data_IF_366597666555
#
_entry.id   IF_366597666555
#
_cell.length_a   1.000
_cell.length_b   1.000
_cell.length_c   1.000
_cell.angle_alpha   90.00
_cell.angle_beta   90.00
_cell.angle_gamma   90.00
#
_symmetry.space_group_name_H-M   'P 1'
#
loop_
_entity.id
_entity.type
_entity.pdbx_description
1 polymer ?
#
# COMPACT_ATOMS: atom_id res chain seq x y z
N UNK A 1 -24.75 8.95 14.24
CA UNK A 1 -23.58 8.59 14.52
C UNK A 1 -22.45 9.29 13.41
N UNK A 2 -21.32 9.67 13.77
CA UNK A 2 -20.62 10.03 12.28
C UNK A 2 -19.98 8.58 11.74
N UNK A 3 -19.54 9.54 10.29
CA UNK A 3 -19.32 8.27 9.67
C UNK A 3 -18.28 7.56 9.44
N UNK A 4 -18.15 6.39 9.50
CA UNK A 4 -16.83 6.06 9.11
C UNK A 4 -16.39 5.32 7.82
N UNK A 5 -15.56 5.18 7.50
CA UNK A 5 -15.08 4.18 5.80
C UNK A 5 -13.63 3.79 5.97
N UNK A 6 -13.64 2.33 5.78
CA UNK A 6 -12.55 1.87 5.76
C UNK A 6 -12.19 1.18 4.32
N UNK A 7 -11.22 0.93 3.78
CA UNK A 7 -10.88 0.33 2.69
C UNK A 7 -9.65 -0.65 2.74
N UNK A 8 -9.27 -1.69 2.20
CA UNK A 8 -7.71 -2.00 2.23
C UNK A 8 -7.84 -2.55 0.70
N UNK A 9 -6.59 -2.90 0.13
CA UNK A 9 -6.03 -3.46 -0.78
C UNK A 9 -4.40 -4.32 -0.17
N UNK A 10 -4.64 -5.68 -1.37
CA UNK A 10 -3.36 -6.42 -0.85
C UNK A 10 -2.41 -6.51 -2.41
N UNK A 11 -2.60 -5.40 -3.60
CA UNK A 11 -2.48 -5.26 -4.85
C UNK A 11 -3.20 -5.78 -5.95
N UNK A 12 -3.17 -4.99 -7.03
CA UNK A 12 -3.61 -4.91 -8.31
C UNK A 12 -2.27 -5.67 -9.11
N UNK A 13 -2.87 -6.60 -10.24
CA UNK A 13 -1.84 -6.83 -11.46
C UNK A 13 -2.94 -8.22 -12.00
N UNK A 14 -2.38 -9.16 -12.51
CA UNK A 14 -2.55 -10.70 -12.90
C UNK A 14 -2.84 -11.54 -11.84
N UNK A 15 -3.78 -12.53 -12.71
CA UNK A 15 -4.38 -13.57 -12.08
C UNK A 15 -3.10 -14.38 -11.71
N UNK A 16 -1.94 -14.56 -10.96
CA UNK A 16 -0.65 -15.29 -10.35
C UNK A 16 -1.09 -16.83 -10.00
N UNK A 17 -0.84 -17.97 -10.72
CA UNK A 17 -1.15 -19.18 -10.04
C UNK A 17 -0.94 -19.50 -8.73
N UNK A 18 0.02 -18.58 -7.49
CA UNK A 18 -0.30 -18.39 -6.37
C UNK A 18 -1.45 -18.39 -5.85
N UNK A 19 -1.86 -16.71 -6.17
CA UNK A 19 -3.03 -16.09 -5.70
C UNK A 19 -4.35 -17.22 -5.96
N UNK A 20 -4.53 -18.03 -7.52
CA UNK A 20 -5.59 -18.85 -7.64
C UNK A 20 -5.38 -20.21 -6.26
N UNK A 21 -4.37 -20.55 -6.30
CA UNK A 21 -4.02 -21.39 -5.53
C UNK A 21 -4.16 -21.37 -3.86
N UNK A 22 -4.08 -19.87 -3.66
CA UNK A 22 -4.42 -19.17 -1.80
C UNK A 22 -6.01 -18.23 -1.90
N UNK A 23 -6.52 -18.36 -2.80
CA UNK A 23 -7.76 -17.40 -3.29
C UNK A 23 -8.68 -16.94 -1.56
N UNK A 24 -8.98 -18.18 -0.94
CA UNK A 24 -9.43 -18.45 0.21
C UNK A 24 -8.98 -17.73 1.23
N UNK A 25 -7.52 -18.21 1.24
CA UNK A 25 -6.35 -17.04 2.01
C UNK A 25 -6.59 -15.63 2.22
N UNK A 26 -6.17 -15.29 0.61
CA UNK A 26 -5.82 -14.16 0.42
C UNK A 26 -7.34 -12.68 1.00
N UNK A 27 -8.41 -13.63 0.56
CA UNK A 27 -9.44 -13.31 1.00
C UNK A 27 -9.55 -13.09 2.10
N UNK A 28 -9.49 -13.80 3.46
CA UNK A 28 -9.16 -14.14 4.71
C UNK A 28 -8.43 -13.33 5.50
N UNK A 29 -7.00 -13.10 5.08
CA UNK A 29 -6.20 -11.38 4.96
C UNK A 29 -6.65 -10.72 5.42
N UNK A 30 -7.84 -9.95 3.98
CA UNK A 30 -8.14 -9.09 3.48
C UNK A 30 -9.12 -8.82 4.56
N UNK A 31 -10.29 -9.43 4.75
CA UNK A 31 -10.88 -9.38 5.93
C UNK A 31 -10.67 -9.16 7.01
N UNK A 32 -9.55 -9.95 7.76
CA UNK A 32 -8.69 -9.36 8.95
C UNK A 32 -8.43 -8.15 9.01
N UNK A 33 -7.13 -7.55 7.93
CA UNK A 33 -7.02 -6.69 7.81
C UNK A 33 -8.38 -5.35 7.97
N UNK A 34 -9.10 -5.77 7.30
CA UNK A 34 -10.27 -4.70 7.44
C UNK A 34 -10.95 -4.46 8.28
N UNK A 35 -11.35 -5.59 9.12
CA UNK A 35 -12.17 -5.62 10.55
C UNK A 35 -11.15 -5.24 11.56
N UNK A 36 -9.89 -5.40 11.64
CA UNK A 36 -8.98 -5.07 12.54
C UNK A 36 -9.10 -3.29 12.30
N UNK A 37 -9.20 -2.85 11.16
CA UNK A 37 -8.59 -1.50 10.99
C UNK A 37 -10.42 -1.19 11.75
N UNK A 38 -11.06 -1.36 11.07
CA UNK A 38 -12.72 -1.00 11.33
C UNK A 38 -13.00 -1.24 12.76
N UNK A 39 -12.81 -2.09 13.81
CA UNK A 39 -12.68 -2.21 14.87
C UNK A 39 -12.02 -1.18 15.52
N UNK A 40 -11.00 -0.68 15.17
CA UNK A 40 -10.10 1.11 16.01
C UNK A 40 -11.20 1.81 15.58
N UNK A 41 -11.89 2.30 14.51
CA UNK A 41 -13.08 2.96 13.83
C UNK A 41 -14.27 3.31 14.77
N UNK A 42 -14.99 2.10 14.81
CA UNK A 42 -15.80 1.51 16.00
C UNK A 42 -15.74 2.27 16.88
N UNK A 43 -14.53 1.74 17.61
CA UNK A 43 -14.48 2.01 19.31
C UNK A 43 -14.01 3.28 19.52
N UNK A 44 -13.98 4.34 18.72
CA UNK A 44 -13.69 5.55 18.68
C UNK A 44 -12.07 6.22 18.66
N UNK A 45 -11.16 5.56 17.52
CA UNK A 45 -9.79 5.23 17.55
C UNK A 45 -10.32 6.05 16.71
N UNK A 46 -8.10 6.87 16.05
CA UNK A 46 -8.23 7.74 14.92
C UNK A 46 -8.10 6.72 13.35
N UNK A 47 -8.16 7.66 12.08
CA UNK A 47 -7.96 7.27 11.18
C UNK A 47 -6.51 6.94 10.66
N UNK A 48 -5.69 7.12 11.64
CA UNK A 48 -4.53 7.01 11.59
C UNK A 48 -3.68 5.81 11.76
N UNK A 49 -4.30 5.71 13.36
CA UNK A 49 -4.23 4.09 14.28
C UNK A 49 -4.96 2.88 13.32
N UNK A 50 -6.12 3.35 12.67
CA UNK A 50 -6.87 2.17 11.81
C UNK A 50 -6.59 1.75 10.54
N UNK A 51 -5.28 2.50 9.61
CA UNK A 51 -4.75 2.14 8.50
C UNK A 51 -3.32 1.41 8.57
N UNK A 52 -3.09 2.29 10.20
CA UNK A 52 -1.62 1.39 10.57
C UNK A 52 -1.75 -0.26 10.85
N UNK A 53 -2.80 -0.04 11.74
CA UNK A 53 -3.25 -1.34 12.22
C UNK A 53 -3.49 -2.77 10.83
N UNK A 54 -4.26 -1.74 10.19
CA UNK A 54 -4.62 -2.69 9.16
C UNK A 54 -4.15 -3.23 8.16
N UNK A 55 -2.64 -2.04 7.86
CA UNK A 55 -1.51 -2.35 7.06
C UNK A 55 -0.23 -3.45 7.76
N UNK A 56 0.18 -3.26 8.97
CA UNK A 56 0.38 -4.19 9.74
C UNK A 56 -0.17 -6.00 9.81
N UNK A 57 -1.34 -5.67 9.73
CA UNK A 57 -2.23 -7.30 10.04
C UNK A 57 -1.57 -7.87 8.33
N UNK A 58 -1.26 -6.95 7.08
CA UNK A 58 -0.94 -7.56 5.77
C UNK A 58 0.13 -7.68 5.45
N UNK A 59 1.03 -6.84 6.21
CA UNK A 59 2.81 -6.96 6.33
C UNK A 59 2.96 -8.49 7.49
N UNK A 60 2.36 -9.08 8.35
CA UNK A 60 2.57 -9.76 9.11
C UNK A 60 2.43 -10.98 8.08
N UNK A 61 1.05 -11.19 7.25
CA UNK A 61 0.20 -12.38 6.16
C UNK A 61 1.47 -12.54 4.76
N UNK A 62 1.97 -13.79 5.06
CA UNK A 62 2.59 -14.49 3.91
C UNK A 62 2.01 -14.65 2.34
N UNK A 63 0.81 -13.95 2.24
CA UNK A 63 0.09 -13.82 0.94
C UNK A 63 0.44 -12.77 0.51
N UNK A 64 0.52 -11.88 1.18
CA UNK A 64 1.15 -10.01 0.93
C UNK A 64 1.93 -9.85 0.21
N UNK A 65 2.49 -9.06 -0.80
CA UNK A 65 4.21 -8.50 -0.92
C UNK A 65 4.51 -7.41 -0.23
N UNK A 66 4.16 -7.24 1.09
CA UNK A 66 4.93 -6.21 2.26
C UNK A 66 5.45 -7.36 3.73
N UNK A 67 6.48 -6.78 3.98
CA UNK A 67 6.43 -7.12 5.79
C UNK A 67 6.77 -8.96 5.18
N UNK A 68 6.64 -9.57 5.95
CA UNK A 68 6.59 -11.16 5.63
C UNK A 68 5.58 -11.38 4.32
N UNK A 69 6.75 -12.25 3.43
CA UNK A 69 6.07 -12.39 2.25
C UNK A 69 6.67 -11.27 1.13
N UNK A 70 7.32 -9.95 1.63
CA UNK A 70 8.14 -9.40 0.57
C UNK A 70 9.00 -10.15 -0.46
N UNK A 71 8.77 -9.56 -1.50
CA UNK A 71 9.40 -10.41 -2.86
C UNK A 71 10.96 -9.99 -3.05
N UNK A 72 11.79 -10.88 -3.66
CA UNK A 72 13.39 -10.48 -3.48
C UNK A 72 13.71 -10.22 -4.61
N UNK A 73 14.92 -8.83 -4.60
CA UNK A 73 15.32 -8.38 -5.60
C UNK A 73 16.50 -9.53 -6.29
N UNK A 74 17.08 -8.82 -7.84
CA UNK A 74 18.03 -9.90 -8.24
C UNK A 74 19.22 -10.21 -7.18
N UNK A 75 19.54 -9.74 -6.43
CA UNK A 75 20.33 -10.29 -5.17
C UNK A 75 19.81 -11.22 -4.38
N UNK A 76 18.71 -11.34 -4.49
CA UNK A 76 17.71 -12.52 -3.68
C UNK A 76 17.47 -12.06 -2.48
N UNK A 77 17.62 -10.72 -2.36
CA UNK A 77 17.90 -9.76 -0.92
C UNK A 77 16.17 -9.01 -1.03
N UNK A 78 15.46 -9.14 0.50
CA UNK A 78 14.47 -8.05 0.79
C UNK A 78 14.82 -6.44 0.82
N UNK A 79 14.18 -5.51 0.66
CA UNK A 79 13.79 -4.43 0.43
C UNK A 79 12.76 -3.69 0.47
N UNK A 80 11.92 -3.37 2.03
CA UNK A 80 10.80 -2.92 1.73
C UNK A 80 10.68 -1.02 1.85
N UNK A 81 9.89 -1.00 1.35
CA UNK A 81 9.03 0.40 1.42
C UNK A 81 7.67 0.59 1.82
N UNK A 82 7.38 1.42 2.47
CA UNK A 82 5.83 2.02 3.48
C UNK A 82 5.98 3.33 3.59
N UNK A 83 5.13 3.90 3.70
CA UNK A 83 4.13 5.17 3.94
C UNK A 83 3.08 5.62 4.89
N UNK A 84 3.09 6.58 5.13
CA UNK A 84 2.11 6.86 6.36
C UNK A 84 1.07 8.66 6.39
N UNK A 85 0.05 8.87 5.94
CA UNK A 85 -0.18 10.15 6.09
C UNK A 85 -1.63 10.59 6.77
N UNK A 86 -1.04 11.53 8.05
CA UNK A 86 -2.25 12.28 8.37
C UNK A 86 -3.04 13.51 7.82
N UNK A 87 -4.37 13.14 7.08
CA UNK A 87 -4.96 14.23 6.72
C UNK A 87 -5.42 15.32 6.95
N UNK A 88 -5.55 15.43 8.76
CA UNK A 88 -5.81 16.23 9.52
C UNK A 88 -4.31 17.56 9.35
N UNK A 89 -3.53 17.25 9.75
CA UNK A 89 -2.01 17.84 9.74
C UNK A 89 -0.94 17.90 8.59
N UNK A 90 -1.78 17.00 7.43
CA UNK A 90 -0.93 16.62 6.41
C UNK A 90 0.75 16.26 6.94
N UNK A 91 0.80 15.67 7.90
CA UNK A 91 1.89 15.54 8.31
C UNK A 91 2.19 14.16 7.94
N UNK A 92 3.45 13.33 7.27
CA UNK A 92 3.45 11.84 6.59
C UNK A 92 5.07 11.70 7.16
N UNK A 93 5.10 9.97 7.08
CA UNK A 93 6.12 9.46 7.15
C UNK A 93 6.26 8.34 6.18
N UNK A 94 7.72 8.52 5.63
CA UNK A 94 8.20 7.44 4.99
C UNK A 94 9.17 6.92 5.51
N UNK A 95 9.17 5.56 4.58
CA UNK A 95 10.85 4.59 4.51
C UNK A 95 11.26 3.68 3.09
N UNK A 96 12.63 3.54 3.02
CA UNK A 96 12.75 2.61 1.82
C UNK A 96 13.55 2.14 1.86
N UNK A 97 14.18 1.08 1.17
CA UNK A 97 15.28 -0.58 1.47
C UNK A 97 15.19 -0.67 3.03
N UNK A 98 14.35 -1.06 3.57
CA UNK A 98 14.33 -1.73 4.45
C UNK A 98 14.18 -3.12 4.58
N UNK A 99 15.68 -3.46 5.37
CA UNK A 99 15.33 -5.08 5.35
C UNK A 99 15.29 -5.97 6.76
N UNK A 100 14.96 -5.35 8.10
CA UNK A 100 14.42 -6.46 9.44
C UNK A 100 13.80 -5.60 9.84
N UNK A 101 13.31 -4.29 9.57
CA UNK A 101 11.92 -3.92 10.41
C UNK A 101 10.58 -4.95 10.42
N UNK A 102 10.34 -5.29 11.13
CA UNK A 102 8.50 -6.30 11.21
C UNK A 102 7.67 -6.01 10.30
N UNK A 103 7.49 -4.53 10.73
CA UNK A 103 6.37 -3.54 9.93
C UNK A 103 6.71 -2.34 9.97
N UNK A 104 7.41 -1.99 8.66
CA UNK A 104 7.66 -0.91 7.97
C UNK A 104 6.65 0.31 7.91
N UNK A 105 5.71 0.13 7.55
CA UNK A 105 4.39 0.89 8.15
C UNK A 105 4.38 1.81 9.65
N UNK A 106 4.91 0.56 10.53
CA UNK A 106 4.92 1.46 11.60
C UNK A 106 6.32 2.10 11.79
N UNK A 107 7.23 1.83 11.32
CA UNK A 107 8.57 2.77 11.22
C UNK A 107 8.28 3.82 10.63
N UNK A 108 7.86 4.29 9.53
CA UNK A 108 7.14 5.52 8.86
C UNK A 108 6.64 6.05 9.72
N UNK A 109 5.33 5.78 10.40
CA UNK A 109 4.75 6.45 11.51
C UNK A 109 5.74 7.14 12.83
N UNK A 110 6.40 6.00 13.37
CA UNK A 110 7.50 6.67 14.05
C UNK A 110 8.24 8.16 13.70
N UNK A 111 8.59 7.89 12.42
CA UNK A 111 9.26 9.17 11.88
C UNK A 111 8.31 10.14 11.71
N UNK A 112 7.26 10.06 11.74
CA UNK A 112 6.21 10.53 10.67
C UNK A 112 5.41 11.44 12.41
N UNK A 113 5.63 11.50 13.49
CA UNK A 113 5.60 11.51 14.61
C UNK A 113 6.93 11.82 15.90
N UNK A 114 7.51 11.59 15.34
CA UNK A 114 8.93 11.52 16.53
C UNK A 114 10.22 12.37 16.37
N UNK A 115 9.94 12.34 14.52
CA UNK A 115 11.12 13.55 14.08
C UNK A 115 10.34 14.83 12.75
N UNK A 116 11.64 15.62 12.74
CA UNK A 116 10.87 17.01 12.20
C UNK A 116 11.21 16.48 10.62
N UNK A 117 11.92 15.22 10.16
CA UNK A 117 11.89 14.49 8.55
C UNK A 117 10.60 13.61 8.69
N UNK A 118 10.29 13.08 7.10
CA UNK A 118 9.01 12.97 6.30
C UNK A 118 9.66 11.51 5.68
N UNK A 119 11.19 11.51 5.22
CA UNK A 119 11.61 10.03 4.68
C UNK A 119 13.03 10.01 4.76
N UNK A 120 13.13 8.64 5.55
CA UNK A 120 14.53 8.30 5.46
C UNK A 120 14.78 6.76 4.94
N UNK A 121 15.85 6.48 4.42
CA UNK A 121 16.39 5.45 3.87
C UNK A 121 16.76 4.09 4.18
N UNK A 122 17.33 3.39 4.00
CA UNK A 122 18.05 1.94 4.46
C UNK A 122 18.58 2.02 5.90
N UNK A 123 20.06 2.06 5.84
CA UNK A 123 20.61 2.45 7.26
C UNK A 123 20.15 3.27 8.08
N UNK A 124 20.02 4.55 7.77
CA UNK A 124 19.26 5.83 8.72
C UNK A 124 17.88 5.57 9.39
N UNK A 125 17.19 4.89 8.67
CA UNK A 125 15.61 4.57 9.10
C UNK A 125 15.85 3.35 10.00
N UNK A 126 16.71 2.63 9.82
CA UNK A 126 16.97 1.17 10.62
C UNK A 126 17.61 1.84 11.98
N UNK A 127 18.64 2.64 11.75
CA UNK A 127 18.98 3.63 13.03
C UNK A 127 18.29 4.33 14.02
N UNK A 128 16.73 4.59 13.13
CA UNK A 128 15.55 5.19 14.35
C UNK A 128 15.01 4.20 14.39
N UNK A 129 14.60 3.20 13.82
CA UNK A 129 13.74 1.68 14.60
C UNK A 129 14.69 1.16 15.34
N UNK A 130 15.86 0.68 15.48
CA UNK A 130 16.96 0.81 16.74
C UNK A 130 16.50 1.55 17.87
N UNK A 131 16.49 3.17 17.68
CA UNK A 131 16.72 3.37 18.78
C UNK A 131 15.53 3.54 19.71
N UNK A 132 14.16 3.74 18.85
CA UNK A 132 12.78 3.30 19.29
C UNK A 132 12.27 2.18 19.27
N UNK A 133 13.38 0.83 19.11
CA UNK A 133 13.13 -0.64 19.96
C UNK A 133 12.28 -0.95 19.15
N UNK A 134 11.75 -0.40 17.92
CA UNK A 134 10.84 -1.23 16.90
C UNK A 134 11.37 -2.73 16.78
N UNK A 135 10.41 -3.74 16.53
CA UNK A 135 10.66 -5.48 16.18
C UNK A 135 11.42 -5.13 15.08
N UNK A 136 13.11 -5.94 15.58
CA UNK A 136 13.71 -6.06 14.20
C UNK A 136 13.77 -8.06 14.18
N UNK A 137 13.53 -8.56 13.25
CA UNK A 137 13.27 -9.70 12.67
C UNK A 137 14.50 -10.51 11.82
N UNK A 138 14.54 -11.40 11.86
CA UNK A 138 16.01 -11.70 10.65
C UNK A 138 15.16 -12.38 9.46
N UNK A 139 16.22 -11.90 7.80
CA UNK A 139 15.92 -12.40 6.76
C UNK A 139 14.59 -13.42 6.37
N UNK A 140 14.82 -14.88 7.23
CA UNK A 140 14.10 -15.35 7.25
C UNK A 140 12.65 -15.83 7.81
N UNK A 141 12.18 -14.59 9.06
CA UNK A 141 10.67 -13.91 8.95
C UNK A 141 9.93 -13.78 7.77
N UNK A 142 10.56 -12.96 6.89
CA UNK A 142 10.14 -12.50 5.87
C UNK A 142 10.23 -13.14 4.44
N UNK A 143 11.29 -13.76 4.36
CA UNK A 143 11.28 -14.69 3.22
C UNK A 143 10.74 -16.52 3.44
N UNK A 144 9.76 -16.55 2.37
CA UNK A 144 8.73 -17.57 2.58
C UNK A 144 9.48 -18.66 1.73
N UNK A 145 9.46 -19.69 1.28
CA UNK A 145 9.27 -21.43 0.22
C UNK A 145 8.57 -20.23 -0.78
N UNK A 146 7.83 -20.08 -1.14
CA UNK A 146 7.25 -18.58 -2.15
C UNK A 146 7.95 -18.25 -2.67
N UNK A 147 8.47 -17.30 -2.60
CA UNK A 147 9.24 -15.88 -2.68
C UNK A 147 10.62 -16.25 -2.77
N UNK A 148 11.49 -17.52 -2.21
CA UNK A 148 12.38 -17.90 -2.54
C UNK A 148 12.43 -19.05 -3.47
N UNK A 149 11.29 -19.68 -4.07
CA UNK A 149 11.48 -20.38 -5.00
C UNK A 149 10.81 -19.85 -6.20
N UNK A 150 10.47 -18.27 -6.36
CA UNK A 150 10.36 -17.81 -7.22
C UNK A 150 11.57 -16.83 -7.65
N UNK A 151 12.14 -16.27 -6.67
CA UNK A 151 13.72 -15.61 -6.86
C UNK A 151 14.92 -16.78 -7.56
N UNK A 152 14.77 -17.78 -7.22
CA UNK A 152 15.71 -19.38 -7.78
C UNK A 152 15.18 -19.07 -9.43
N UNK A 153 13.80 -19.53 -9.76
CA UNK A 153 13.23 -19.41 -10.99
C UNK A 153 13.75 -18.57 -12.13
N UNK A 154 13.71 -17.24 -11.17
CA UNK A 154 13.77 -15.66 -11.97
C UNK A 154 14.85 -15.87 -12.32
N UNK A 155 15.91 -16.29 -11.16
CA UNK A 155 17.47 -15.70 -11.51
C UNK A 155 18.23 -16.96 -12.50
N UNK A 156 17.64 -17.57 -12.93
CA UNK A 156 17.96 -18.85 -13.81
C UNK A 156 17.51 -18.33 -15.29
N UNK A 157 16.55 -17.59 -15.25
CA UNK A 157 15.77 -17.75 -16.66
C UNK A 157 15.63 -16.25 -17.37
N UNK A 158 16.04 -14.84 -16.25
CA UNK A 158 16.11 -13.50 -15.99
C UNK A 158 17.71 -13.07 -16.76
N UNK A 159 17.77 -12.35 -18.16
CA UNK A 159 19.10 -11.68 -18.32
C UNK A 159 18.71 -10.16 -17.42
N UNK A 160 20.46 -9.52 -17.49
CA UNK A 160 20.46 -8.00 -16.57
C UNK A 160 19.55 -7.31 -17.61
N UNK A 161 19.15 -7.42 -18.94
CA UNK A 161 18.71 -6.66 -19.52
C UNK A 161 16.91 -6.86 -19.62
N UNK A 162 16.37 -7.80 -18.85
CA UNK A 162 15.12 -8.22 -18.67
C UNK A 162 15.24 -7.71 -17.16
N UNK A 163 16.29 -7.68 -16.00
CA UNK A 163 16.09 -6.85 -14.69
C UNK A 163 15.96 -5.34 -15.37
N UNK A 164 16.31 -4.91 -16.17
CA UNK A 164 16.60 -3.55 -16.99
C UNK A 164 15.31 -3.33 -17.18
N UNK A 165 14.06 -3.76 -17.27
CA UNK A 165 12.80 -3.54 -18.10
C UNK A 165 12.14 -4.07 -17.25
N UNK A 166 12.33 -4.52 -15.78
CA UNK A 166 11.64 -5.11 -14.51
C UNK A 166 10.27 -4.21 -14.31
N UNK A 167 9.57 -4.23 -14.74
CA UNK A 167 7.71 -3.72 -13.94
C UNK A 167 7.24 -4.85 -12.97
N UNK A 168 6.48 -4.46 -12.23
CA UNK A 168 5.68 -5.32 -11.20
C UNK A 168 4.81 -4.88 -9.95
N UNK A 169 4.12 -5.25 -9.76
CA UNK A 169 2.85 -5.20 -8.74
C UNK A 169 2.53 -6.30 -8.02
N UNK A 170 2.10 -5.60 -6.66
CA UNK A 170 2.00 -6.20 -5.67
C UNK A 170 2.72 -5.20 -4.02
N UNK A 171 1.40 -4.47 -3.56
CA UNK A 171 1.52 -3.60 -2.74
C UNK A 171 -0.07 -3.59 -2.15
N UNK A 172 0.34 -3.45 -0.01
CA UNK A 172 -0.35 -3.43 0.47
C UNK A 172 -1.10 -2.07 0.59
N UNK A 173 -2.25 -1.74 1.10
CA UNK A 173 -2.84 -0.14 1.76
C UNK A 173 -3.58 -0.18 2.37
N UNK A 174 -4.02 0.67 2.87
CA UNK A 174 -5.02 1.31 3.64
C UNK A 174 -5.29 2.50 3.69
N UNK A 175 -6.88 3.37 3.51
CA UNK A 175 -7.58 4.59 3.56
C UNK A 175 -8.68 4.11 4.82
N UNK A 176 -8.63 5.59 5.78
CA UNK A 176 -9.62 5.39 6.57
C UNK A 176 -10.14 6.90 6.73
N UNK A 177 -11.61 6.58 7.00
CA UNK A 177 -12.00 8.07 7.72
C UNK A 177 -12.80 7.55 9.19
N UNK A 178 -12.55 8.76 9.82
CA UNK A 178 -12.82 8.16 11.67
C UNK A 178 -13.86 9.27 12.29
N UNK A 179 -14.61 8.98 13.21
CA UNK A 179 -15.46 9.62 13.83
C UNK A 179 -15.25 11.07 13.96
N UNK A 180 -14.25 11.74 13.71
CA UNK A 180 -13.58 13.05 13.87
C UNK A 180 -13.75 13.16 12.26
N UNK A 181 -13.74 12.84 11.35
CA UNK A 181 -14.19 13.09 10.45
C UNK A 181 -12.64 13.52 10.01
N UNK A 182 -11.69 12.86 10.39
CA UNK A 182 -10.56 12.74 9.60
C UNK A 182 -10.31 11.64 8.79
N UNK A 183 -8.83 11.45 7.68
CA UNK A 183 -8.53 11.19 6.99
C UNK A 183 -7.72 10.68 7.06
N UNK A 184 -7.22 8.93 6.70
CA UNK A 184 -5.77 8.79 6.89
C UNK A 184 -5.90 7.81 5.62
N UNK A 185 -4.22 7.46 4.96
CA UNK A 185 -3.81 6.73 4.02
C UNK A 185 -2.47 5.99 5.10
N UNK A 186 -1.95 4.70 4.79
CA UNK A 186 -1.29 3.87 4.53
C UNK A 186 -0.67 2.80 3.67
N UNK A 187 0.43 2.96 3.04
CA UNK A 187 0.57 2.14 1.69
C UNK A 187 2.23 1.05 2.14
N UNK A 188 2.77 -0.06 2.17
CA UNK A 188 3.79 -0.77 2.00
C UNK A 188 3.66 -1.50 0.97
N UNK A 189 4.79 -2.44 1.05
CA UNK A 189 5.48 -3.16 -0.26
C UNK A 189 6.95 -3.86 0.03
N UNK A 190 6.99 -4.94 -0.79
CA UNK A 190 8.52 -5.41 -0.63
C UNK A 190 8.99 -5.16 -2.13
N UNK A 191 8.48 -4.57 -2.96
CA UNK A 191 8.53 -4.05 -4.10
C UNK A 191 8.24 -4.89 -5.38
N UNK A 192 9.04 -4.72 -6.48
CA UNK A 192 9.29 -5.37 -7.76
C UNK A 192 9.94 -6.67 -7.52
N UNK A 193 9.39 -7.81 -7.64
CA UNK A 193 9.84 -9.42 -7.85
C UNK A 193 11.11 -9.27 -8.77
N UNK A 194 12.33 -9.43 -8.41
CA UNK A 194 13.57 -9.76 -8.80
C UNK A 194 13.83 -8.01 -9.52
N UNK A 195 13.64 -7.37 -9.34
CA UNK A 195 14.42 -5.44 -9.46
C UNK A 195 15.58 -5.51 -8.87
N UNK A 196 16.42 -4.36 -9.48
CA UNK A 196 17.33 -4.23 -8.85
C UNK A 196 17.44 -3.63 -7.59
N UNK A 197 18.58 -3.95 -6.71
CA UNK A 197 18.41 -3.32 -5.48
C UNK A 197 18.45 -1.73 -5.31
N UNK A 198 17.81 -1.74 -4.28
CA UNK A 198 17.88 -0.14 -4.14
C UNK A 198 16.68 0.75 -5.05
N UNK A 199 15.93 0.01 -6.17
CA UNK A 199 14.63 0.57 -6.72
C UNK A 199 14.25 0.74 -5.72
N UNK A 200 13.61 1.92 -5.79
CA UNK A 200 12.49 2.60 -4.95
C UNK A 200 10.87 2.51 -5.70
N UNK A 201 9.86 2.08 -5.27
CA UNK A 201 8.36 2.25 -5.52
C UNK A 201 7.26 3.62 -5.25
N UNK A 202 6.33 3.41 -6.19
CA UNK A 202 5.51 4.86 -5.40
C UNK A 202 5.09 4.66 -3.71
N UNK A 203 5.04 3.48 -3.19
CA UNK A 203 4.68 3.22 -1.87
C UNK A 203 5.15 4.12 -0.64
N UNK A 204 6.10 4.21 -0.69
CA UNK A 204 6.92 5.10 0.09
C UNK A 204 7.09 6.80 -0.18
N UNK A 205 6.21 7.15 -1.43
CA UNK A 205 6.34 8.03 -2.12
C UNK A 205 5.12 9.22 -2.12
N UNK A 206 5.10 9.74 -0.83
CA UNK A 206 3.77 10.69 -1.04
C UNK A 206 3.03 12.02 -2.19
N UNK A 207 1.78 11.17 -2.25
CA UNK A 207 1.17 12.12 -3.49
C UNK A 207 1.28 11.05 -4.87
N UNK A 208 2.51 9.83 -4.66
CA UNK A 208 2.28 9.00 -5.75
C UNK A 208 1.44 7.43 -4.89
N UNK A 209 1.90 6.50 -4.30
CA UNK A 209 1.35 5.73 -3.63
C UNK A 209 0.41 5.71 -2.63
N UNK A 210 1.07 6.86 -1.97
CA UNK A 210 0.15 7.25 -0.09
C UNK A 210 -0.26 8.89 -0.27
N UNK A 211 -1.78 9.26 0.01
CA UNK A 211 -1.77 10.31 0.40
C UNK A 211 -2.96 10.13 0.88
N UNK A 212 -3.19 11.69 1.79
CA UNK A 212 -4.58 12.03 2.85
C UNK A 212 -4.49 13.42 3.06
N UNK A 213 -5.66 14.24 2.78
CA UNK A 213 -5.99 15.31 3.23
C UNK A 213 -7.53 15.48 3.42
N UNK A 214 -7.68 16.05 4.58
CA UNK A 214 -9.52 16.16 4.75
C UNK A 214 -9.96 17.13 3.87
N UNK A 215 -9.55 17.99 3.17
CA UNK A 215 -9.92 18.76 2.60
C UNK A 215 -11.00 18.05 1.14
N UNK A 216 -9.87 16.64 1.27
CA UNK A 216 -10.58 16.15 -0.26
C UNK A 216 -10.84 14.77 0.12
N UNK A 217 -9.32 13.61 -0.11
CA UNK A 217 -9.78 12.29 -0.10
C UNK A 217 -8.42 11.77 0.27
N UNK A 218 -8.36 10.58 1.08
CA UNK A 218 -7.19 9.55 1.32
C UNK A 218 -7.17 8.70 0.18
N UNK A 219 -6.42 8.16 -0.42
CA UNK A 219 -6.05 7.31 -1.54
C UNK A 219 -4.60 6.16 -1.27
N UNK A 220 -4.61 4.87 -1.50
CA UNK A 220 -3.92 4.12 -1.12
C UNK A 220 -3.75 3.73 -3.00
N UNK A 221 -2.82 3.86 -3.43
CA UNK A 221 -1.82 3.03 -4.64
C UNK A 221 -0.91 2.15 -4.81
N UNK A 222 -1.44 1.42 -5.97
CA UNK A 222 -0.33 -0.16 -6.21
C UNK A 222 -0.79 -0.41 -7.86
N UNK A 223 0.56 -1.25 -8.35
CA UNK A 223 0.73 -1.58 -9.40
C UNK A 223 2.16 -1.21 -9.77
N UNK A 224 2.42 -0.53 -11.28
CA UNK A 224 3.47 0.15 -11.64
C UNK A 224 4.03 0.60 -10.88
N UNK A 225 4.73 1.41 -10.03
CA UNK A 225 5.68 2.39 -9.25
C UNK A 225 5.86 3.30 -10.16
N UNK A 226 6.54 2.87 -10.92
CA UNK A 226 6.75 3.81 -11.72
C UNK A 226 6.02 4.72 -12.78
N UNK A 227 5.13 4.26 -12.86
CA UNK A 227 3.65 5.08 -13.46
C UNK A 227 2.87 5.68 -12.20
N UNK A 228 2.79 5.40 -11.38
CA UNK A 228 2.20 5.65 -9.61
C UNK A 228 2.93 7.46 -9.93
N UNK A 229 4.34 6.60 -9.79
CA UNK A 229 5.43 8.11 -8.90
C UNK A 229 5.14 9.44 -10.33
N UNK A 230 5.57 8.78 -11.67
CA UNK A 230 5.69 9.77 -12.77
C UNK A 230 3.67 10.26 -13.05
N UNK A 231 2.80 9.68 -12.59
CA UNK A 231 2.01 10.50 -12.62
C UNK A 231 1.46 11.49 -11.56
N UNK A 232 2.15 11.21 -10.47
CA UNK A 232 1.96 11.59 -9.25
C UNK A 232 0.20 11.52 -8.83
N UNK A 233 -0.38 10.18 -9.02
CA UNK A 233 -1.43 9.46 -9.01
C UNK A 233 -2.26 10.10 -7.94
N UNK A 234 -1.79 9.59 -6.47
CA UNK A 234 -2.84 9.86 -5.60
C UNK A 234 -3.41 11.10 -5.71
N UNK A 235 -1.96 11.72 -5.75
CA UNK A 235 -2.62 13.44 -4.74
C UNK A 235 -3.08 13.95 -6.26
N UNK A 236 -3.10 13.50 -7.64
CA UNK A 236 -4.08 13.77 -8.95
C UNK A 236 -5.25 13.83 -8.55
N UNK A 237 -5.83 12.99 -8.36
CA UNK A 237 -7.21 11.99 -7.59
C UNK A 237 -7.31 13.40 -6.48
N UNK A 238 -7.08 13.43 -5.68
CA UNK A 238 -7.25 14.56 -4.84
C UNK A 238 -7.66 16.37 -5.99
N UNK A 239 -6.46 15.88 -6.53
CA UNK A 239 -6.90 17.56 -7.25
C UNK A 239 -7.76 17.67 -7.98
N UNK A 240 -8.27 16.70 -8.55
CA UNK A 240 -9.27 16.68 -9.25
C UNK A 240 -10.99 16.41 -8.94
N UNK A 241 -10.85 16.22 -7.76
CA UNK A 241 -11.83 16.13 -6.76
C UNK A 241 -12.15 17.98 -6.14
N UNK A 242 -10.79 18.49 -5.45
CA UNK A 242 -10.55 19.55 -4.74
C UNK A 242 -10.88 21.39 -6.17
N UNK A 243 -10.13 20.86 -7.03
CA UNK A 243 -9.96 22.06 -8.21
C UNK A 243 -10.99 21.58 -9.12
N UNK A 244 -11.43 20.70 -9.62
CA UNK A 244 -12.41 20.34 -10.82
C UNK A 244 -13.65 19.81 -10.47
N UNK A 245 -14.10 19.21 -9.12
CA UNK A 245 -15.19 18.83 -8.88
C UNK A 245 -15.93 17.60 -8.94
N UNK A 246 -14.58 16.40 -9.41
CA UNK A 246 -15.23 14.76 -9.66
C UNK A 246 -15.57 14.52 -8.14
N UNK A 247 -16.46 13.77 -8.60
CA UNK A 247 -16.64 12.49 -7.72
C UNK A 247 -15.52 11.92 -7.41
N UNK A 248 -15.52 11.25 -5.90
CA UNK A 248 -13.98 10.19 -5.61
C UNK A 248 -14.21 9.35 -6.81
N UNK A 249 -15.44 8.55 -7.34
CA UNK A 249 -14.71 7.25 -7.74
C UNK A 249 -14.67 8.47 -9.38
N UNK A 250 -15.10 9.09 -10.09
CA UNK A 250 -14.86 9.51 -11.42
C UNK A 250 -13.32 9.88 -11.33
N UNK A 251 -12.64 10.91 -10.32
CA UNK A 251 -11.31 10.82 -9.93
C UNK A 251 -10.31 10.12 -10.21
N UNK A 252 -11.13 9.11 -9.03
CA UNK A 252 -10.24 7.96 -9.64
C UNK A 252 -10.31 7.43 -10.97
N UNK A 253 -11.29 6.41 -11.54
CA UNK A 253 -11.31 6.01 -13.07
C UNK A 253 -10.49 7.29 -14.00
N UNK A 254 -10.53 8.59 -13.68
CA UNK A 254 -9.78 9.32 -14.90
C UNK A 254 -8.36 9.04 -14.47
N UNK A 255 -7.38 8.84 -13.17
CA UNK A 255 -6.21 8.87 -13.61
C UNK A 255 -5.78 7.02 -13.79
N UNK A 256 -6.35 6.36 -13.24
CA UNK A 256 -6.41 4.77 -13.51
C UNK A 256 -7.10 4.08 -14.84
N UNK A 257 -7.57 4.91 -15.74
CA UNK A 257 -8.18 4.14 -16.74
C UNK A 257 -8.61 5.18 -17.43
N UNK A 258 -8.01 6.27 -17.82
CA UNK A 258 -8.21 6.98 -19.02
C UNK A 258 -6.85 8.21 -18.89
N UNK A 259 -5.87 8.72 -17.69
CA UNK A 259 -5.00 9.26 -18.24
C UNK A 259 -4.11 8.49 -18.71
N UNK A 260 -3.83 7.66 -18.35
CA UNK A 260 -2.47 6.33 -18.52
C UNK A 260 -2.08 6.28 -20.00
N UNK A 261 -0.91 6.27 -20.73
CA UNK A 261 -0.26 6.58 -22.02
C UNK A 261 -0.94 4.69 -23.01
N UNK A 262 -1.15 5.18 -24.06
CA UNK A 262 -1.41 4.24 -24.82
C UNK A 262 -0.35 2.84 -24.81
N UNK A 263 0.36 2.86 -23.98
CA UNK A 263 1.32 2.02 -23.30
C UNK A 263 0.77 1.33 -21.93
N UNK A 264 -0.91 0.71 -21.99
CA UNK A 264 -1.46 0.79 -20.87
C UNK A 264 -0.33 0.26 -19.85
N UNK A 265 -0.07 0.94 -18.50
CA UNK A 265 0.47 0.59 -17.25
C UNK A 265 -0.67 -0.13 -16.45
N UNK A 266 -0.48 -1.08 -15.53
CA UNK A 266 -1.14 -1.36 -14.55
C UNK A 266 -0.98 -0.99 -13.31
N UNK A 267 -2.42 -0.54 -13.11
CA UNK A 267 -2.47 0.58 -11.93
C UNK A 267 -3.56 0.52 -11.01
N UNK A 268 -3.86 0.48 -9.74
CA UNK A 268 -5.08 0.29 -9.01
C UNK A 268 -5.32 1.31 -7.46
N UNK A 269 -5.99 1.59 -7.50
CA UNK A 269 -6.10 2.49 -5.95
C UNK A 269 -7.88 2.27 -5.19
N UNK A 270 -7.55 2.39 -4.05
CA UNK A 270 -8.38 2.48 -3.08
C UNK A 270 -8.60 3.92 -2.45
N UNK A 271 -9.55 4.59 -2.53
CA UNK A 271 -9.94 5.89 -2.05
C UNK A 271 -10.83 6.15 -1.50
N UNK A 272 -11.11 6.94 -0.01
CA UNK A 272 -12.44 7.48 0.77
C UNK A 272 -12.21 8.88 1.00
N UNK A 273 -13.76 9.53 1.07
CA UNK A 273 -13.65 11.09 1.07
C UNK A 273 -14.12 11.32 2.45
N UNK A 274 -13.82 12.90 2.94
CA UNK A 274 -14.89 13.09 4.19
C UNK A 274 -16.40 12.71 4.44
N UNK A 275 -16.93 12.20 3.03
CA UNK A 275 -18.13 11.75 3.08
C UNK A 275 -18.64 10.16 3.26
N UNK A 276 -17.35 9.73 3.70
CA UNK A 276 -17.47 8.42 4.18
C UNK A 276 -17.50 7.86 2.99
N UNK A 277 -17.05 7.98 1.12
CA UNK A 277 -17.98 7.04 0.22
C UNK A 277 -16.50 6.43 0.02
N UNK A 278 -16.63 5.63 -0.67
CA UNK A 278 -15.07 4.64 -0.43
C UNK A 278 -15.56 4.25 -2.53
N UNK A 279 -14.38 4.72 -3.06
CA UNK A 279 -14.05 3.80 -4.30
C UNK A 279 -12.93 3.24 -4.78
N UNK A 280 -12.99 2.15 -5.43
CA UNK A 280 -12.08 1.98 -6.01
C UNK A 280 -11.59 1.21 -7.45
N UNK A 281 -10.74 1.42 -8.04
CA UNK A 281 -10.77 1.61 -9.21
C UNK A 281 -9.39 0.91 -9.82
N UNK A 282 -9.40 0.17 -11.22
CA UNK A 282 -8.26 -0.66 -11.20
C UNK A 282 -8.20 -1.04 -12.74
N UNK A 283 -6.82 -1.36 -13.31
CA UNK A 283 -6.96 -1.16 -15.05
C UNK A 283 -6.47 -2.84 -15.46
N UNK A 284 -6.16 -3.97 -14.43
CA UNK A 284 -5.34 -5.10 -14.67
C UNK A 284 -6.41 -6.16 -14.27
N UNK A 285 -6.20 -7.28 -14.39
CA UNK A 285 -7.35 -8.73 -14.11
C UNK A 285 -7.55 -8.33 -13.23
N UNK A 286 -7.07 -8.38 -11.49
CA UNK A 286 -7.12 -8.83 -10.43
C UNK A 286 -6.63 -6.85 -9.87
N UNK A 287 -7.37 -7.18 -8.74
CA UNK A 287 -7.43 -5.99 -7.28
C UNK A 287 -7.39 -6.98 -6.00
N UNK A 288 -6.83 -7.14 -5.42
CA UNK A 288 -7.08 -7.88 -3.79
C UNK A 288 -7.62 -6.58 -3.15
N UNK A 289 -8.90 -6.51 -2.61
CA UNK A 289 -9.50 -5.49 -1.98
C UNK A 289 -10.79 -5.75 -0.81
N UNK A 290 -10.74 -5.13 -0.05
CA UNK A 290 -11.77 -5.03 0.65
C UNK A 290 -12.26 -4.03 1.46
N UNK A 291 -13.82 -3.68 1.97
CA UNK A 291 -14.07 -2.30 2.40
C UNK A 291 -15.21 -2.33 3.34
N UNK A 292 -15.54 -1.35 3.91
CA UNK A 292 -16.59 -1.20 4.97
C UNK A 292 -17.07 0.52 4.44
N UNK A 293 -17.83 0.93 3.72
CA UNK A 293 -18.56 2.57 3.35
C UNK A 293 -19.47 2.71 4.68
N UNK A 294 -20.01 3.91 4.60
CA UNK A 294 -20.57 4.57 5.16
C UNK A 294 -21.75 4.13 5.68
N UNK A 295 -22.55 2.77 4.38
CA UNK A 295 -23.58 2.40 5.20
C UNK A 295 -23.44 1.50 5.92
N UNK A 296 -21.97 1.05 6.83
CA UNK A 296 -21.66 -0.54 7.31
C UNK A 296 -21.42 -1.88 6.85
N UNK A 297 -21.33 -1.42 5.10
CA UNK A 297 -21.47 -2.91 3.91
C UNK A 297 -20.11 -3.29 4.43
N UNK A 298 -20.22 -4.69 4.52
CA UNK A 298 -19.01 -4.84 4.00
C UNK A 298 -18.70 -5.56 2.87
N UNK A 299 -17.35 -5.59 2.02
CA UNK A 299 -17.13 -5.94 0.63
C UNK A 299 -15.95 -6.59 0.57
N UNK A 300 -15.53 -7.78 0.08
CA UNK A 300 -14.41 -7.95 -0.30
C UNK A 300 -14.37 -8.54 -1.40
N UNK A 301 -13.49 -8.40 -2.39
CA UNK A 301 -13.72 -9.00 -4.05
C UNK A 301 -12.03 -9.38 -4.19
N UNK A 302 -11.52 -9.91 -4.98
CA UNK A 302 -10.24 -10.07 -5.45
C UNK A 302 -10.09 -9.87 -7.11
N UNK A 303 -11.20 -10.64 -7.69
CA UNK A 303 -11.42 -10.56 -9.66
C UNK A 303 -12.26 -9.18 -9.38
N UNK A 304 -12.99 -8.78 -10.93
CA UNK A 304 -13.40 -8.14 -11.57
C UNK A 304 -15.22 -8.63 -10.95
#
# INVERSE_FOLDING_TARGET
MNKIAIAVHGGAGEASDFLISNEKKCAKGLQEALLTGHRILKDGGSALDAVEAAVCMLEDDPHFNAGRGSTLNCHGEIEMDASIMDGKTLKAGAVSMIREVKNPVSLARKIMEKTHHVFLSGYGALEVAKYFNLPLLPESYFMTDYQYQQNQTRHQQETFDDILKKSGSGTVGAVALDNEGNLASATSTGGTSHCLPGRIGDSCVIGAGCYADNRNCAVSGTGEGEALITGVAAHTIAMLIELQGYSLQEACDQVIKKRPPASRREMGVIAVNTQGNVSVSFNTEIMKRAWIDNDGKMHCKIFK
#
